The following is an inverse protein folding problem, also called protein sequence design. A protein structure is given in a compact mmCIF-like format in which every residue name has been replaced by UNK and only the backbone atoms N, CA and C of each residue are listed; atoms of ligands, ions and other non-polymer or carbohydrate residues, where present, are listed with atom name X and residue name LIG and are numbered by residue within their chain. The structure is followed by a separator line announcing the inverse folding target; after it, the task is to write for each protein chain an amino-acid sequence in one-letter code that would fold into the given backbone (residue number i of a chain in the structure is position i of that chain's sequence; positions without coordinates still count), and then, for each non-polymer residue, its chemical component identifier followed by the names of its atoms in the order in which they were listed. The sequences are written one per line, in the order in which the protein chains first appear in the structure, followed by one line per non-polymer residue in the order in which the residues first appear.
data_IF_366620948208
#
_entry.id   IF_366620948208
#
_cell.length_a   1.000
_cell.length_b   1.000
_cell.length_c   1.000
_cell.angle_alpha   90.00
_cell.angle_beta   90.00
_cell.angle_gamma   90.00
#
_symmetry.space_group_name_H-M   'P 1'
#
loop_
_entity.id
_entity.type
_entity.pdbx_description
1 polymer ?
#
# COMPACT_ATOMS: atom_id res chain seq x y z
N UNK A 1 -1.19 -15.77 -11.57
CA UNK A 1 0.17 -15.68 -11.81
C UNK A 1 0.77 -15.34 -10.39
N UNK A 2 0.32 -14.06 -10.39
CA UNK A 2 1.06 -12.81 -8.85
C UNK A 2 1.43 -14.04 -7.64
N UNK A 3 0.38 -14.59 -7.27
CA UNK A 3 0.40 -15.78 -6.01
C UNK A 3 1.52 -16.78 -6.47
N UNK A 4 1.64 -17.56 -7.55
CA UNK A 4 2.44 -18.45 -7.96
C UNK A 4 3.87 -17.96 -7.92
N UNK A 5 4.04 -16.74 -8.32
CA UNK A 5 5.29 -16.14 -8.52
C UNK A 5 5.75 -16.05 -7.35
N UNK A 6 5.20 -15.68 -5.99
CA UNK A 6 5.36 -15.71 -4.87
C UNK A 6 5.68 -16.78 -4.22
N UNK A 7 4.48 -17.63 -4.36
CA UNK A 7 5.01 -19.22 -4.03
C UNK A 7 6.72 -20.01 -4.49
N UNK A 8 6.41 -19.35 -5.66
CA UNK A 8 7.99 -19.68 -5.97
C UNK A 8 9.42 -18.80 -5.58
N UNK A 9 9.77 -17.88 -4.06
CA UNK A 9 10.08 -17.15 -3.57
C UNK A 9 10.68 -15.87 -5.06
N UNK A 10 9.38 -15.88 -5.88
CA UNK A 10 9.32 -14.54 -7.07
C UNK A 10 8.98 -13.04 -6.29
N UNK A 11 8.91 -12.37 -7.03
CA UNK A 11 8.17 -11.03 -6.50
C UNK A 11 6.82 -10.72 -7.04
N UNK A 12 5.94 -10.24 -6.63
CA UNK A 12 4.53 -9.46 -6.76
C UNK A 12 4.57 -8.44 -7.94
N UNK A 13 5.97 -8.16 -8.51
CA UNK A 13 6.64 -7.16 -9.79
C UNK A 13 7.78 -6.97 -10.12
N UNK A 14 8.19 -7.15 -10.41
CA UNK A 14 9.62 -6.84 -11.16
C UNK A 14 10.13 -5.68 -11.76
N UNK A 15 9.26 -5.00 -12.58
CA UNK A 15 9.47 -3.72 -12.88
C UNK A 15 8.36 -2.82 -12.62
N UNK A 16 7.36 -3.27 -13.57
CA UNK A 16 5.93 -2.09 -13.63
C UNK A 16 5.55 -1.21 -12.14
N UNK A 17 5.68 -1.69 -11.02
CA UNK A 17 5.39 -1.63 -9.74
C UNK A 17 3.59 -2.34 -9.43
N UNK A 18 3.41 -2.02 -8.26
CA UNK A 18 2.06 -2.79 -7.57
C UNK A 18 0.66 -1.92 -8.15
N UNK A 19 0.56 -0.65 -8.07
CA UNK A 19 -0.65 -0.01 -8.37
C UNK A 19 -1.87 -0.79 -7.72
N UNK A 20 -3.07 -0.49 -8.28
CA UNK A 20 -4.52 -0.93 -7.70
C UNK A 20 -4.38 -2.38 -7.89
N UNK A 21 -4.06 -3.18 -8.95
CA UNK A 21 -4.01 -4.19 -9.31
C UNK A 21 -3.41 -5.39 -8.62
N UNK A 22 -2.74 -5.03 -7.77
CA UNK A 22 -1.69 -6.17 -7.07
C UNK A 22 -0.83 -5.37 -5.55
N UNK A 23 -1.44 -4.71 -5.13
CA UNK A 23 -1.40 -4.04 -3.91
C UNK A 23 -1.58 -5.00 -2.77
N UNK A 24 -2.70 -6.20 -3.11
CA UNK A 24 -3.49 -6.80 -2.19
C UNK A 24 -2.46 -8.10 -1.93
N UNK A 25 -1.84 -8.17 -3.15
CA UNK A 25 -0.32 -8.98 -2.97
C UNK A 25 1.04 -8.73 -2.12
N UNK A 26 1.01 -7.96 -1.97
CA UNK A 26 2.08 -6.86 -0.64
C UNK A 26 2.40 -7.65 0.48
N UNK A 27 1.28 -7.97 1.25
CA UNK A 27 1.12 -8.66 2.54
C UNK A 27 1.57 -10.23 2.46
N UNK A 28 1.58 -11.02 0.83
CA UNK A 28 1.42 -12.10 1.11
C UNK A 28 3.55 -12.31 0.77
N UNK A 29 3.80 -11.29 -0.21
CA UNK A 29 5.71 -10.70 -0.32
C UNK A 29 6.31 -10.68 0.85
N UNK A 30 5.48 -9.61 1.49
CA UNK A 30 6.36 -8.69 2.71
C UNK A 30 6.03 -8.86 3.77
N UNK A 31 4.90 -9.32 4.18
CA UNK A 31 3.82 -9.38 5.54
C UNK A 31 3.37 -8.26 5.92
N UNK A 32 2.44 -8.62 6.57
CA UNK A 32 1.92 -7.44 7.20
C UNK A 32 2.47 -6.37 7.77
N UNK A 33 3.30 -6.66 8.96
CA UNK A 33 3.85 -5.96 9.66
C UNK A 33 4.75 -4.62 8.44
N UNK A 34 5.44 -5.02 7.33
CA UNK A 34 6.22 -4.81 6.78
C UNK A 34 5.19 -3.16 5.85
N UNK A 35 3.94 -4.14 5.49
CA UNK A 35 3.04 -3.22 4.59
C UNK A 35 2.04 -2.22 5.75
N UNK A 36 2.15 -2.41 7.19
CA UNK A 36 1.86 -1.64 7.85
C UNK A 36 2.59 -0.04 7.77
N UNK A 37 4.41 -0.28 8.05
CA UNK A 37 5.01 0.77 8.00
C UNK A 37 4.80 1.50 6.47
N UNK A 38 4.54 0.85 5.83
CA UNK A 38 4.24 1.46 4.27
C UNK A 38 3.29 2.41 4.44
N UNK A 39 2.09 1.99 5.07
CA UNK A 39 0.97 2.60 5.37
C UNK A 39 0.91 4.05 6.23
N UNK A 40 1.69 3.73 7.28
CA UNK A 40 2.49 5.26 8.53
C UNK A 40 3.06 6.33 7.71
N UNK A 41 4.39 5.35 6.85
CA UNK A 41 4.53 6.49 5.90
C UNK A 41 3.89 7.29 4.94
N UNK A 42 3.20 6.77 4.54
CA UNK A 42 1.99 6.83 3.87
C UNK A 42 1.61 8.27 3.99
N UNK A 43 0.63 7.92 5.43
CA UNK A 43 -0.38 8.79 6.44
C UNK A 43 0.58 10.17 6.54
N UNK A 44 2.09 9.79 7.26
CA UNK A 44 3.08 11.07 7.53
C UNK A 44 3.40 11.49 6.33
N UNK A 45 3.41 11.57 4.96
CA UNK A 45 3.69 12.35 3.75
C UNK A 45 2.34 12.78 3.24
N UNK A 46 1.33 12.42 2.99
CA UNK A 46 0.01 12.39 2.85
C UNK A 46 -1.36 11.88 3.62
N UNK A 47 -1.22 13.17 4.97
CA UNK A 47 -2.75 12.56 5.85
C UNK A 47 -4.01 13.15 5.47
N UNK A 48 -3.94 13.54 4.40
CA UNK A 48 -5.25 13.93 4.06
C UNK A 48 -5.83 12.91 2.74
N UNK A 49 -4.53 11.73 2.12
CA UNK A 49 -4.60 10.96 0.88
C UNK A 49 -5.17 11.45 0.13
N UNK A 50 -4.46 12.51 -0.49
CA UNK A 50 -4.71 13.51 -2.23
C UNK A 50 -3.81 12.26 -2.96
N UNK A 51 -3.01 12.15 -2.97
CA UNK A 51 -2.01 11.62 -3.87
C UNK A 51 -2.19 10.10 -3.91
N UNK A 52 -2.96 9.74 -5.57
CA UNK A 52 -3.06 8.31 -5.08
C UNK A 52 -3.42 7.22 -4.31
N UNK A 53 -4.65 7.85 -3.13
CA UNK A 53 -4.88 6.99 -2.60
C UNK A 53 -5.68 6.07 -2.59
N UNK A 54 -5.18 4.80 -1.87
CA UNK A 54 -5.57 3.37 -2.12
C UNK A 54 -4.75 2.47 -3.02
N UNK A 55 -3.75 3.76 -4.11
CA UNK A 55 -3.03 2.57 -5.22
C UNK A 55 -2.17 1.53 -4.64
N UNK A 56 -1.04 1.78 -3.64
CA UNK A 56 -0.17 0.92 -3.24
C UNK A 56 -0.38 0.17 -2.15
N UNK A 57 -1.10 0.70 -1.06
CA UNK A 57 -1.33 0.28 0.05
C UNK A 57 -2.68 0.41 0.26
N UNK A 58 -3.30 -0.63 1.17
CA UNK A 58 -4.91 0.31 1.47
C UNK A 58 -4.51 1.47 2.55
N UNK A 59 -5.27 2.20 2.69
CA UNK A 59 -5.65 3.47 3.46
C UNK A 59 -6.97 3.75 3.26
N UNK A 60 -8.01 4.50 4.37
CA UNK A 60 -8.90 5.19 3.53
C UNK A 60 -8.62 6.51 4.25
N UNK A 61 -9.63 7.17 3.03
CA UNK A 61 -9.01 8.87 3.07
C UNK A 61 -9.94 9.40 5.18
N UNK A 62 -8.78 10.10 5.52
CA UNK A 62 -9.96 11.05 7.07
C UNK A 62 -11.13 10.89 6.97
N UNK A 63 -11.80 11.57 7.33
CA UNK A 63 -13.06 11.95 7.58
C UNK A 63 -13.18 13.28 7.69
N UNK A 64 -13.94 14.36 7.68
CA UNK A 64 -14.08 15.86 8.09
C UNK A 64 -13.88 16.12 9.46
N UNK A 65 -12.55 16.83 9.67
CA UNK A 65 -12.23 17.14 11.22
C UNK A 65 -11.12 15.95 11.86
N UNK A 66 -10.90 15.13 11.27
CA UNK A 66 -10.06 14.31 11.67
C UNK A 66 -8.50 14.37 11.33
N UNK A 67 -8.28 15.44 10.44
CA UNK A 67 -7.11 16.14 10.58
C UNK A 67 -7.18 17.56 10.70
N UNK A 68 -6.52 17.99 11.53
CA UNK A 68 -6.01 19.34 11.52
C UNK A 68 -5.54 20.02 10.45
N UNK A 69 -6.63 21.04 10.90
CA UNK A 69 -6.39 22.47 9.64
C UNK A 69 -5.24 23.20 10.47
N UNK A 70 -4.23 23.61 9.76
CA UNK A 70 -3.17 24.22 10.00
C UNK A 70 -3.52 26.08 10.14
#
# INVERSE_FOLDING_TARGET
MVKRAIEMEGTVTGEHGVGLVKRDYLPHELGETTVDVMRQIKLALDPLCLLNCDKVVRVQKPERGEVMEW
#
